data_IF_637578301084
#
_entry.id   IF_637578301084
#
_cell.length_a   1.000
_cell.length_b   1.000
_cell.length_c   1.000
_cell.angle_alpha   90.00
_cell.angle_beta   90.00
_cell.angle_gamma   90.00
#
_symmetry.space_group_name_H-M   'P 1'
#
loop_
_entity.id
_entity.type
_entity.pdbx_description
1 polymer ?
#
# COMPACT_ATOMS: atom_id res chain seq x y z
N UNK A 1 -4.86 13.39 -15.00
CA UNK A 1 -5.05 11.87 -14.60
C UNK A 1 -4.70 11.54 -13.66
N UNK A 2 -5.61 10.20 -13.40
CA UNK A 2 -5.70 9.45 -12.20
C UNK A 2 -5.50 8.25 -12.47
N UNK A 3 -5.10 7.47 -13.32
CA UNK A 3 -5.71 6.34 -13.51
C UNK A 3 -4.70 5.55 -12.94
N UNK A 4 -3.69 6.01 -12.75
CA UNK A 4 -2.52 5.15 -12.03
C UNK A 4 -2.91 4.87 -10.68
N UNK A 5 -3.46 6.01 -9.80
CA UNK A 5 -3.39 6.15 -8.62
C UNK A 5 -5.00 4.84 -8.10
N UNK A 6 -5.59 5.14 -9.22
CA UNK A 6 -7.07 4.01 -8.86
C UNK A 6 -6.50 3.13 -9.57
N UNK A 7 -6.24 2.61 -10.31
CA UNK A 7 -5.34 0.98 -10.26
C UNK A 7 -5.05 0.39 -8.85
N UNK A 8 -3.88 1.24 -8.44
CA UNK A 8 -3.30 0.69 -7.26
C UNK A 8 -4.12 0.76 -6.11
N UNK A 9 -4.98 1.61 -6.44
CA UNK A 9 -6.04 2.05 -5.39
C UNK A 9 -7.29 0.64 -5.11
N UNK A 10 -7.24 -0.06 -6.63
CA UNK A 10 -8.59 -1.23 -6.75
C UNK A 10 -8.02 -2.23 -6.77
N UNK A 11 -6.94 -2.29 -7.06
CA UNK A 11 -5.54 -3.58 -6.55
C UNK A 11 -5.22 -4.04 -5.38
N UNK A 12 -5.01 -3.19 -4.60
CA UNK A 12 -4.60 -3.38 -3.21
C UNK A 12 -5.30 -3.06 -1.93
N UNK A 13 -6.56 -2.67 -2.52
CA UNK A 13 -7.54 -2.24 -1.76
C UNK A 13 -7.45 -1.25 -0.80
N UNK A 14 -6.84 -0.37 -1.47
CA UNK A 14 -6.39 0.50 -0.53
C UNK A 14 -6.96 1.52 -0.35
N UNK A 15 -7.30 1.84 1.43
CA UNK A 15 -7.94 2.86 2.15
C UNK A 15 -7.26 3.68 3.30
N UNK A 16 -7.50 4.75 4.22
CA UNK A 16 -7.15 5.12 5.17
C UNK A 16 -8.43 5.98 5.89
N UNK A 17 -7.91 5.65 7.04
CA UNK A 17 -8.98 5.87 8.29
C UNK A 17 -8.02 6.42 9.31
N UNK A 18 -8.47 7.86 10.20
CA UNK A 18 -7.46 8.26 10.69
C UNK A 18 -5.82 8.53 10.94
N UNK A 19 -4.92 7.62 11.38
CA UNK A 19 -3.78 7.13 11.11
C UNK A 19 -3.20 5.75 10.03
N UNK A 20 -4.33 5.20 10.07
CA UNK A 20 -4.21 4.30 9.62
C UNK A 20 -4.22 3.90 8.29
N UNK A 21 -3.57 2.97 7.52
CA UNK A 21 -3.60 2.78 6.25
C UNK A 21 -3.75 1.31 5.79
N UNK A 22 -4.46 1.64 5.07
CA UNK A 22 -5.37 -0.53 5.02
C UNK A 22 -5.08 -0.81 3.77
N UNK A 23 -4.62 -1.83 3.96
CA UNK A 23 -4.77 -3.01 2.50
C UNK A 23 -5.98 -4.07 2.22
N UNK A 24 -7.00 -4.27 1.78
CA UNK A 24 -7.64 -5.22 2.01
C UNK A 24 -8.26 -5.98 0.67
N UNK A 25 -7.88 -7.26 1.14
CA UNK A 25 -7.04 -8.66 0.03
C UNK A 25 -6.32 -7.77 -1.35
N UNK A 26 -4.78 -7.55 -0.92
CA UNK A 26 -4.06 -7.02 -1.59
C UNK A 26 -3.84 -7.45 -2.75
N UNK A 27 -4.09 -7.47 -3.78
CA UNK A 27 -3.53 -7.97 -5.19
C UNK A 27 -2.61 -6.99 -5.65
N UNK A 28 -1.81 -7.49 -6.46
CA UNK A 28 -0.64 -7.04 -7.77
C UNK A 28 -1.23 -7.49 -9.20
N UNK A 29 -1.64 -6.64 -10.28
CA UNK A 29 -1.79 -7.23 -11.58
C UNK A 29 -0.71 -8.28 -11.94
N UNK A 30 -0.66 -8.77 -12.91
CA UNK A 30 0.93 -9.37 -13.81
C UNK A 30 1.75 -8.72 -14.29
N UNK A 31 1.24 -7.49 -14.80
CA UNK A 31 1.78 -6.64 -15.65
C UNK A 31 2.87 -5.72 -14.21
N UNK A 32 2.43 -5.86 -13.00
CA UNK A 32 3.07 -4.93 -12.34
C UNK A 32 3.62 -6.08 -10.94
N UNK A 33 4.87 -6.62 -11.04
CA UNK A 33 5.04 -7.44 -10.14
C UNK A 33 5.90 -6.87 -9.02
N UNK A 34 5.93 -5.32 -8.91
CA UNK A 34 6.48 -4.99 -7.84
C UNK A 34 6.46 -3.32 -8.09
N UNK A 35 6.34 -2.45 -6.82
CA UNK A 35 5.54 -1.47 -6.20
C UNK A 35 6.37 -0.38 -5.31
N UNK A 36 7.20 0.65 -5.42
CA UNK A 36 7.35 1.19 -4.81
C UNK A 36 6.63 2.39 -4.30
N UNK A 37 6.05 2.52 -2.90
CA UNK A 37 6.00 3.90 -2.83
C UNK A 37 6.37 4.66 -1.24
N UNK A 38 6.62 5.64 -2.10
CA UNK A 38 7.65 6.44 -1.32
C UNK A 38 6.81 8.23 -0.84
N UNK A 39 7.59 8.32 1.06
CA UNK A 39 6.34 8.91 1.27
C UNK A 39 5.03 9.41 1.10
N UNK A 40 4.11 8.24 1.83
CA UNK A 40 2.65 7.59 1.66
C UNK A 40 2.32 8.29 3.13
N UNK A 41 1.48 9.04 3.16
CA UNK A 41 1.17 10.27 4.27
C UNK A 41 0.06 9.67 5.02
N UNK A 42 -0.33 9.82 6.25
CA UNK A 42 -1.27 9.44 6.88
C UNK A 42 -1.36 10.73 8.09
N UNK A 43 -2.44 10.93 8.66
CA UNK A 43 -2.40 12.33 9.62
C UNK A 43 -0.92 13.02 9.24
N UNK A 44 0.13 13.43 10.98
CA UNK A 44 1.31 13.87 10.69
C UNK A 44 2.29 12.78 10.34
N UNK A 45 1.89 11.49 10.01
CA UNK A 45 3.10 10.67 9.52
C UNK A 45 3.09 10.36 8.15
N UNK A 46 4.15 9.47 8.06
CA UNK A 46 5.01 8.77 7.02
C UNK A 46 5.08 7.64 6.95
N UNK A 47 5.29 6.81 5.49
CA UNK A 47 6.00 5.56 5.25
C UNK A 47 6.23 5.22 3.52
N UNK A 48 7.55 4.68 3.76
CA UNK A 48 7.66 3.74 2.28
C UNK A 48 7.14 2.47 2.57
N UNK A 49 6.66 2.20 1.44
CA UNK A 49 5.63 0.62 1.28
C UNK A 49 7.11 0.01 -0.10
N UNK A 50 7.22 -0.84 -0.11
CA UNK A 50 7.68 -1.41 -0.79
C UNK A 50 6.75 -3.08 -1.20
N UNK A 51 6.23 -3.13 -2.53
CA UNK A 51 4.92 -4.12 -2.24
C UNK A 51 5.38 -5.06 -3.54
N UNK A 52 5.69 -6.55 -3.26
CA UNK A 52 5.68 -7.39 -4.22
C UNK A 52 4.65 -8.49 -4.44
N UNK A 53 4.38 -9.03 -5.91
CA UNK A 53 3.67 -10.25 -5.78
C UNK A 53 4.35 -11.32 -5.49
N UNK A 54 3.97 -12.24 -4.95
CA UNK A 54 4.34 -13.69 -4.35
C UNK A 54 3.37 -14.81 -4.36
N UNK A 55 3.37 -15.24 -5.93
CA UNK A 55 2.28 -16.45 -5.83
C UNK A 55 1.05 -15.76 -6.54
N UNK A 56 -0.26 -16.13 -5.77
CA UNK A 56 -1.72 -15.25 -5.48
C UNK A 56 -1.43 -13.96 -4.25
N UNK A 57 -0.58 -13.98 -4.02
CA UNK A 57 -0.36 -12.45 -2.58
C UNK A 57 0.60 -11.46 -2.71
N UNK A 58 0.39 -10.82 -2.16
CA UNK A 58 1.53 -9.63 -1.85
C UNK A 58 2.03 -9.75 -0.99
N UNK A 59 3.61 -9.36 -0.99
CA UNK A 59 3.58 -8.74 0.56
C UNK A 59 4.41 -7.40 0.52
N UNK A 60 4.17 -7.06 1.76
CA UNK A 60 4.03 -5.34 1.62
C UNK A 60 5.45 -5.22 2.51
N UNK A 61 6.24 -4.61 2.37
CA UNK A 61 7.42 -4.50 3.27
C UNK A 61 7.42 -2.63 3.64
N UNK A 62 8.00 -2.71 4.63
CA UNK A 62 7.84 -1.22 5.32
C UNK A 62 9.37 -0.96 5.31
N UNK A 63 10.04 -0.30 4.71
CA UNK A 63 11.31 0.75 4.26
C UNK A 63 11.50 1.73 5.38
N UNK A 64 10.27 2.47 5.75
CA UNK A 64 10.26 3.94 6.41
C UNK A 64 9.29 3.82 6.98
N UNK A 65 9.26 4.45 8.27
CA UNK A 65 8.30 4.86 8.93
C UNK A 65 8.64 6.17 9.80
N UNK A 66 8.04 7.55 9.60
CA UNK A 66 7.82 8.65 10.73
C UNK A 66 6.66 8.73 10.98
N UNK A 67 6.23 9.08 12.25
CA UNK A 67 5.09 9.62 13.26
C UNK A 67 4.67 8.33 13.62
N UNK A 68 3.67 8.47 13.83
CA UNK A 68 2.68 7.87 14.35
C UNK A 68 1.58 7.22 12.81
N UNK A 69 1.89 5.96 12.58
CA UNK A 69 1.46 5.59 11.25
C UNK A 69 0.95 3.81 11.75
N UNK A 70 -0.10 3.43 11.48
CA UNK A 70 -0.67 2.06 11.28
C UNK A 70 -0.46 1.53 9.77
N UNK A 71 -0.24 0.47 9.39
CA UNK A 71 -0.38 -0.63 8.49
C UNK A 71 -1.20 -1.55 9.05
N UNK A 72 -2.56 -1.69 8.47
CA UNK A 72 -3.45 -3.11 8.22
C UNK A 72 -3.39 -3.93 7.37
N UNK A 73 -3.06 -5.14 7.07
CA UNK A 73 -3.79 -5.81 6.01
C UNK A 73 -4.69 -6.54 6.47
N UNK A 74 -5.72 -6.88 6.11
CA UNK A 74 -6.89 -7.40 6.02
C UNK A 74 -6.79 -8.48 5.00
N UNK A 75 -6.80 -9.53 5.36
CA UNK A 75 -6.45 -10.87 4.34
C UNK A 75 -8.14 -11.57 3.99
#
# INVERSE_FOLDING_TARGET
>A
SASVLLLLQASLGLSFSGRQIRFHHPMLPDFLQEVWIRNLRVGEGSVDLFLKQYGDDVVINMERKRGEVELVIVK
#
